data_IF_791323161232
#
_entry.id   IF_791323161232
#
_cell.length_a   1.000
_cell.length_b   1.000
_cell.length_c   1.000
_cell.angle_alpha   90.00
_cell.angle_beta   90.00
_cell.angle_gamma   90.00
#
_symmetry.space_group_name_H-M   'P 1'
#
loop_
_entity.id
_entity.type
_entity.pdbx_description
1 polymer ?
#
# COMPACT_ATOMS: atom_id res chain seq x y z
N UNK A 1 -14.29 -8.69 34.18
CA UNK A 1 -13.67 -7.30 33.28
C UNK A 1 -14.66 -6.72 32.07
N UNK A 2 -15.01 -5.70 32.08
CA UNK A 2 -16.20 -5.08 31.44
C UNK A 2 -15.60 -4.47 30.14
N UNK A 3 -15.36 -5.00 29.34
CA UNK A 3 -14.82 -4.74 27.95
C UNK A 3 -15.81 -3.62 27.78
N UNK A 4 -14.80 -2.18 27.42
CA UNK A 4 -15.49 -1.26 26.77
C UNK A 4 -15.50 -1.06 25.46
N UNK A 5 -16.55 -1.78 24.54
CA UNK A 5 -16.39 -2.09 23.25
C UNK A 5 -16.26 -0.16 22.60
N UNK A 6 -16.49 0.89 22.81
CA UNK A 6 -16.66 1.90 21.96
C UNK A 6 -14.80 2.46 22.41
N UNK A 7 -14.27 2.19 23.43
CA UNK A 7 -12.77 2.62 23.61
C UNK A 7 -12.08 2.01 22.45
N UNK A 8 -12.61 0.48 22.08
CA UNK A 8 -11.40 -0.93 21.48
C UNK A 8 -11.67 -0.24 19.69
N UNK A 9 -13.07 0.07 19.57
CA UNK A 9 -13.07 0.22 17.98
C UNK A 9 -11.63 0.99 17.42
N UNK A 10 -10.93 2.20 17.72
CA UNK A 10 -10.36 2.67 17.05
C UNK A 10 -8.99 1.90 16.78
N UNK A 11 -8.57 0.54 17.67
CA UNK A 11 -7.76 0.34 17.75
C UNK A 11 -8.17 -1.32 16.91
N UNK A 12 -8.97 -1.95 16.70
CA UNK A 12 -9.78 -2.68 15.71
C UNK A 12 -9.46 -2.53 13.96
N UNK A 13 -9.70 -1.04 13.97
CA UNK A 13 -9.76 -0.24 12.91
C UNK A 13 -8.20 -0.18 12.50
N UNK A 14 -7.51 0.38 13.40
CA UNK A 14 -6.24 0.74 12.79
C UNK A 14 -5.33 -1.04 12.92
N UNK A 15 -6.07 -1.86 13.38
CA UNK A 15 -5.25 -2.93 13.26
C UNK A 15 -5.91 -3.52 11.81
N UNK A 16 -7.04 -3.89 11.57
CA UNK A 16 -7.17 -4.01 9.95
C UNK A 16 -6.46 -3.11 8.76
N UNK A 17 -6.82 -1.66 9.45
CA UNK A 17 -5.67 -1.20 8.70
C UNK A 17 -4.38 -1.27 8.36
N UNK A 18 -3.56 -1.66 9.40
CA UNK A 18 -2.00 -2.01 9.53
C UNK A 18 -2.09 -3.21 9.08
N UNK A 19 -2.61 -4.39 9.11
CA UNK A 19 -2.85 -5.57 8.01
C UNK A 19 -2.94 -4.87 6.55
N UNK A 20 -3.47 -4.24 6.54
CA UNK A 20 -4.14 -3.99 5.39
C UNK A 20 -2.84 -3.14 4.43
N UNK A 21 -2.27 -2.51 5.39
CA UNK A 21 -0.68 -1.51 4.68
C UNK A 21 -0.16 -2.03 4.48
N UNK A 22 0.47 -2.72 5.59
CA UNK A 22 1.76 -3.68 5.54
C UNK A 22 1.97 -5.16 4.34
N UNK A 23 0.50 -5.83 3.91
CA UNK A 23 0.29 -6.97 2.76
C UNK A 23 -0.08 -5.24 1.82
N UNK A 24 -0.20 -4.13 1.60
CA UNK A 24 0.29 -3.21 -0.22
C UNK A 24 1.94 -3.32 -0.02
N UNK A 25 2.74 -3.13 1.30
CA UNK A 25 3.97 -2.91 1.69
C UNK A 25 4.99 -3.71 1.31
N UNK A 26 4.47 -5.30 1.37
CA UNK A 26 5.10 -6.48 1.33
C UNK A 26 4.68 -6.89 -0.08
N UNK A 27 3.48 -6.83 -0.55
CA UNK A 27 3.11 -7.09 -1.62
C UNK A 27 4.32 -7.78 -3.03
N UNK A 28 4.41 -8.65 -3.66
CA UNK A 28 5.80 -9.39 -4.80
C UNK A 28 6.38 -9.68 -3.63
N UNK A 29 6.74 -9.88 -2.35
CA UNK A 29 8.42 -10.58 -1.54
C UNK A 29 8.14 -11.93 -2.21
N UNK A 30 7.09 -12.59 -2.34
CA UNK A 30 7.42 -13.99 -2.68
C UNK A 30 6.10 -14.22 -4.14
N UNK A 31 6.53 -15.29 -4.64
CA UNK A 31 5.93 -15.78 -5.90
C UNK A 31 4.45 -16.35 -5.79
N UNK A 32 4.55 -16.73 -4.19
CA UNK A 32 2.96 -16.61 -3.63
C UNK A 32 2.00 -15.94 -2.85
N UNK A 33 3.00 -14.66 -2.47
CA UNK A 33 2.66 -13.72 -1.59
C UNK A 33 1.58 -12.46 -2.64
N UNK A 34 0.47 -12.61 -2.82
CA UNK A 34 -0.30 -11.81 -2.84
C UNK A 34 0.01 -11.02 -4.70
N UNK A 35 0.14 -11.94 -5.37
CA UNK A 35 0.63 -12.07 -7.10
C UNK A 35 0.12 -11.20 -7.44
N UNK A 36 -1.09 -11.27 -7.52
CA UNK A 36 -2.25 -10.45 -8.30
C UNK A 36 -3.23 -8.71 -7.68
N UNK A 37 -2.00 -8.55 -6.78
CA UNK A 37 -1.57 -7.24 -5.53
C UNK A 37 -0.50 -6.57 -6.13
N UNK A 38 -0.32 -6.26 -7.35
CA UNK A 38 0.81 -5.40 -8.15
C UNK A 38 -0.13 -3.71 -8.27
N UNK A 39 0.77 -2.57 -8.25
CA UNK A 39 0.88 -1.39 -8.35
C UNK A 39 -0.07 -1.60 -10.02
N UNK A 40 1.10 -2.23 -10.69
CA UNK A 40 0.56 -2.40 -12.30
C UNK A 40 1.27 -3.24 -12.56
N UNK A 41 1.25 -3.96 -13.93
CA UNK A 41 1.53 -5.23 -14.38
C UNK A 41 2.05 -4.60 -15.87
N UNK A 42 3.21 -4.92 -16.40
CA UNK A 42 3.45 -4.59 -17.84
C UNK A 42 3.87 -5.95 -18.32
N UNK A 43 3.10 -5.91 -19.47
CA UNK A 43 3.29 -7.32 -20.81
C UNK A 43 3.99 -6.69 -21.68
N UNK A 44 4.87 -7.66 -22.02
CA UNK A 44 6.22 -7.67 -22.94
C UNK A 44 5.75 -8.43 -24.17
N UNK A 45 6.40 -8.06 -25.49
CA UNK A 45 6.56 -9.57 -26.47
C UNK A 45 6.93 -10.30 -26.08
N UNK A 46 6.13 -11.62 -26.61
CA UNK A 46 7.25 -13.05 -26.95
C UNK A 46 9.11 -12.71 -27.27
N UNK A 47 9.79 -12.12 -26.81
CA UNK A 47 11.15 -12.02 -27.77
C UNK A 47 11.22 -14.18 -27.61
N UNK A 48 11.48 -14.23 -29.02
CA UNK A 48 11.65 -15.54 -29.66
C UNK A 48 12.85 -15.87 -29.16
N UNK A 49 12.64 -16.15 -27.90
CA UNK A 49 13.85 -17.30 -26.84
C UNK A 49 12.97 -17.46 -26.20
N UNK A 50 12.54 -19.18 -25.64
CA UNK A 50 11.83 -19.98 -24.71
C UNK A 50 12.16 -19.07 -23.63
N UNK A 51 13.07 -18.22 -23.35
CA UNK A 51 13.32 -17.60 -21.87
C UNK A 51 13.04 -16.15 -21.44
N UNK A 52 12.47 -15.45 -22.05
CA UNK A 52 11.67 -14.52 -22.00
C UNK A 52 10.77 -14.23 -21.15
N UNK A 53 10.25 -13.31 -20.35
CA UNK A 53 9.37 -12.89 -19.53
C UNK A 53 8.06 -12.26 -19.88
N UNK A 54 7.37 -12.50 -20.13
CA UNK A 54 5.86 -11.94 -20.60
C UNK A 54 5.56 -10.96 -19.74
N UNK A 55 5.29 -11.29 -18.68
CA UNK A 55 4.98 -10.31 -17.55
C UNK A 55 5.63 -9.74 -16.86
N UNK A 56 5.44 -8.37 -16.07
CA UNK A 56 6.37 -7.59 -14.68
C UNK A 56 5.20 -6.96 -14.34
N UNK A 57 4.96 -7.48 -12.53
CA UNK A 57 4.23 -7.42 -11.60
C UNK A 57 4.88 -6.11 -11.07
N UNK A 58 5.23 -4.88 -11.00
CA UNK A 58 5.28 -3.81 -9.87
C UNK A 58 4.62 -3.57 -8.84
N UNK A 59 5.39 -3.83 -7.79
CA UNK A 59 4.76 -4.06 -6.03
C UNK A 59 5.71 -2.47 -5.77
N UNK A 60 5.13 -2.20 -4.22
CA UNK A 60 5.81 -0.77 -3.82
C UNK A 60 7.18 -1.17 -3.43
N UNK A 61 7.79 -2.10 -3.16
CA UNK A 61 9.34 -2.70 -2.58
C UNK A 61 10.04 -3.60 -3.69
N UNK A 62 9.43 -4.15 -4.45
CA UNK A 62 10.09 -5.06 -5.21
C UNK A 62 8.84 -5.10 -6.79
N UNK A 63 9.46 -6.11 -7.68
CA UNK A 63 8.84 -6.63 -8.73
C UNK A 63 9.03 -8.39 -9.54
N UNK A 64 7.82 -8.83 -9.63
CA UNK A 64 7.83 -9.97 -9.77
C UNK A 64 8.09 -10.24 -11.25
N UNK A 65 8.42 -11.27 -11.93
CA UNK A 65 8.51 -11.62 -12.85
C UNK A 65 7.96 -12.11 -13.69
N UNK A 66 7.49 -13.22 -14.77
CA UNK A 66 7.01 -14.83 -15.33
C UNK A 66 6.30 -14.74 -16.60
N UNK A 67 5.88 -15.90 -16.93
CA UNK A 67 4.65 -16.22 -17.92
C UNK A 67 3.63 -16.39 -18.07
N UNK A 68 3.35 -15.87 -19.30
CA UNK A 68 1.15 -15.97 -19.25
C UNK A 68 1.45 -17.83 -19.92
N UNK A 69 0.90 -18.76 -19.39
CA UNK A 69 0.64 -20.00 -19.30
C UNK A 69 -1.14 -19.49 -19.81
N UNK A 70 -1.33 -20.40 -20.65
CA UNK A 70 -2.46 -20.81 -21.32
C UNK A 70 -2.99 -21.91 -20.68
N UNK A 71 -4.17 -22.01 -19.68
CA UNK A 71 -4.90 -22.97 -19.45
C UNK A 71 -5.90 -23.26 -19.71
N UNK A 72 -6.11 -24.80 -20.85
CA UNK A 72 -7.32 -24.89 -20.78
C UNK A 72 -7.27 -25.22 -22.83
N UNK A 73 -7.91 -26.09 -23.60
CA UNK A 73 -7.71 -26.27 -24.55
C UNK A 73 -9.57 -25.92 -24.84
N UNK A 74 -9.79 -24.23 -25.18
CA UNK A 74 -10.77 -23.61 -25.69
C UNK A 74 -11.40 -22.94 -25.01
N UNK A 75 -11.23 -22.46 -23.80
CA UNK A 75 -11.42 -21.42 -23.20
C UNK A 75 -10.55 -20.33 -22.46
N UNK A 76 -9.95 -19.41 -22.97
CA UNK A 76 -8.94 -18.40 -23.00
C UNK A 76 -8.46 -17.95 -21.46
N UNK A 77 -8.96 -18.32 -20.68
CA UNK A 77 -8.12 -18.56 -19.18
C UNK A 77 -6.72 -18.57 -18.92
N UNK A 78 -6.11 -17.04 -19.50
CA UNK A 78 -3.95 -17.28 -19.13
C UNK A 78 -4.19 -16.97 -17.82
N UNK A 79 -3.35 -18.04 -16.99
CA UNK A 79 -2.93 -18.07 -15.76
C UNK A 79 -1.86 -17.19 -15.67
N UNK A 80 -1.10 -16.35 -15.00
CA UNK A 80 0.29 -15.64 -14.41
C UNK A 80 0.78 -17.33 -13.92
N UNK A 81 1.96 -17.55 -14.71
CA UNK A 81 2.92 -17.90 -13.82
C UNK A 81 4.47 -17.42 -13.45
N UNK A 82 4.38 -16.99 -12.15
CA UNK A 82 5.25 -16.12 -11.69
C UNK A 82 6.48 -16.81 -11.32
N UNK A 83 7.49 -16.56 -12.17
CA UNK A 83 9.31 -16.95 -12.18
C UNK A 83 9.96 -16.58 -11.34
N UNK A 84 10.05 -15.57 -10.81
CA UNK A 84 11.12 -15.09 -9.78
C UNK A 84 10.61 -13.73 -9.79
N UNK A 85 10.94 -13.03 -8.25
CA UNK A 85 10.62 -11.59 -7.75
C UNK A 85 12.40 -11.09 -7.56
N UNK A 86 12.28 -9.91 -7.70
CA UNK A 86 13.35 -9.16 -6.94
C UNK A 86 13.83 -9.20 -5.91
N UNK A 87 15.02 -8.84 -4.98
CA UNK A 87 14.79 -8.36 -4.10
C UNK A 87 14.09 -7.40 -3.10
N UNK A 88 14.03 -7.18 -2.21
CA UNK A 88 13.32 -6.18 -1.46
C UNK A 88 14.26 -4.81 -1.35
N UNK A 89 13.78 -3.86 -1.70
CA UNK A 89 14.50 -1.99 -1.38
C UNK A 89 13.18 -1.41 -1.21
N UNK A 90 14.09 -0.75 -0.10
CA UNK A 90 13.56 0.57 0.44
C UNK A 90 13.65 1.53 -0.67
N UNK A 91 12.66 2.17 -0.88
CA UNK A 91 12.29 3.42 -1.82
C UNK A 91 12.88 2.57 -3.80
N UNK A 92 12.68 1.65 -3.77
CA UNK A 92 12.39 1.06 -4.58
C UNK A 92 11.39 1.42 -5.99
N UNK A 93 12.36 1.76 -7.31
CA UNK A 93 11.74 2.34 -8.29
C UNK A 93 12.01 1.35 -9.32
N UNK A 94 10.72 0.47 -10.03
CA UNK A 94 11.15 -0.61 -11.30
C UNK A 94 12.21 0.25 -12.51
N UNK A 95 12.91 -0.17 -12.96
CA UNK A 95 13.55 0.40 -14.25
C UNK A 95 13.78 -0.98 -15.02
N UNK A 96 13.22 -0.51 -16.36
CA UNK A 96 12.96 -1.89 -17.14
C UNK A 96 14.35 -2.09 -17.87
N UNK A 97 15.35 -1.26 -17.96
CA UNK A 97 16.78 -1.04 -18.60
C UNK A 97 17.59 -2.70 -17.43
N UNK A 98 17.01 -2.42 -16.38
CA UNK A 98 17.85 -3.58 -15.47
C UNK A 98 17.25 -4.87 -15.58
N UNK A 99 15.80 -4.99 -15.47
CA UNK A 99 14.89 -6.15 -15.65
C UNK A 99 14.60 -6.81 -16.84
N UNK A 100 14.99 -6.34 -17.75
CA UNK A 100 14.65 -6.88 -19.37
C UNK A 100 15.98 -7.43 -19.82
N UNK A 101 16.14 -8.61 -20.72
CA UNK A 101 17.23 -9.10 -21.11
C UNK A 101 17.87 -8.00 -22.45
N UNK A 102 18.62 -7.80 -22.74
CA UNK A 102 19.39 -7.29 -23.79
C UNK A 102 19.18 -7.32 -25.11
N UNK A 103 18.65 -8.48 -25.16
CA UNK A 103 17.69 -8.89 -26.49
C UNK A 103 16.00 -8.13 -27.00
N UNK A 104 15.51 -7.61 -25.79
CA UNK A 104 14.50 -7.11 -25.37
C UNK A 104 14.89 -5.21 -25.67
N UNK A 105 16.05 -4.70 -25.14
CA UNK A 105 16.29 -3.49 -24.89
C UNK A 105 17.12 -3.18 -26.76
N UNK A 106 17.88 -3.72 -26.81
CA UNK A 106 18.62 -3.43 -28.20
C UNK A 106 18.42 -4.37 -29.24
N UNK A 107 16.82 -5.14 -29.77
CA UNK A 107 16.65 -5.92 -30.51
C UNK A 107 15.65 -5.04 -31.77
N UNK A 108 16.03 -5.57 -33.31
CA UNK A 108 15.89 -4.62 -34.30
C UNK A 108 14.72 -4.51 -34.21
N UNK A 109 13.70 -4.83 -33.02
CA UNK A 109 12.11 -4.40 -32.95
C UNK A 109 11.81 -2.84 -32.00
N UNK A 110 12.81 -3.07 -31.30
CA UNK A 110 12.14 -2.12 -30.11
C UNK A 110 13.81 -0.85 -29.69
N UNK A 111 13.64 -0.01 -30.76
CA UNK A 111 13.85 1.52 -30.62
C UNK A 111 13.65 2.39 -29.61
N UNK A 112 14.14 1.53 -28.31
CA UNK A 112 13.36 2.50 -27.15
C UNK A 112 13.42 3.93 -26.64
N UNK A 113 12.23 4.39 -27.02
CA UNK A 113 12.06 5.59 -27.27
C UNK A 113 12.59 6.87 -25.84
N UNK A 114 13.03 7.68 -26.22
CA UNK A 114 14.06 8.75 -25.12
C UNK A 114 12.59 8.93 -24.19
N UNK A 115 11.49 9.41 -25.00
CA UNK A 115 10.37 9.62 -24.14
C UNK A 115 9.46 8.85 -23.44
N UNK A 116 9.80 7.19 -22.88
CA UNK A 116 9.54 5.89 -22.56
C UNK A 116 10.59 6.37 -21.63
N UNK A 117 11.85 6.41 -21.49
CA UNK A 117 12.79 6.76 -20.23
C UNK A 117 12.43 7.94 -19.82
N UNK A 118 11.98 8.89 -20.03
CA UNK A 118 11.90 10.20 -19.43
C UNK A 118 10.01 9.49 -18.22
N UNK A 119 9.68 9.04 -18.73
CA UNK A 119 7.99 8.72 -17.98
C UNK A 119 8.93 7.67 -16.92
N UNK A 120 9.48 6.40 -16.85
CA UNK A 120 9.81 5.72 -16.11
C UNK A 120 10.59 6.30 -15.10
N UNK A 121 11.64 7.39 -15.63
CA UNK A 121 12.49 8.43 -14.66
C UNK A 121 11.09 8.95 -13.79
N UNK A 122 9.96 9.88 -14.26
CA UNK A 122 9.07 10.57 -13.50
C UNK A 122 8.16 9.28 -12.21
N UNK A 123 8.05 8.35 -13.16
CA UNK A 123 7.73 6.99 -12.47
C UNK A 123 8.54 6.35 -11.20
N UNK A 124 9.84 6.85 -11.36
CA UNK A 124 10.63 6.39 -9.99
C UNK A 124 10.92 7.63 -9.29
N UNK A 125 10.40 8.57 -9.45
CA UNK A 125 10.44 9.72 -8.36
C UNK A 125 9.16 9.47 -7.45
N UNK A 126 8.18 9.15 -8.35
CA UNK A 126 6.83 8.75 -7.88
C UNK A 126 6.47 8.33 -7.32
N UNK A 127 6.99 6.85 -7.42
CA UNK A 127 7.17 5.21 -6.31
C UNK A 127 7.70 5.57 -5.08
N UNK A 128 9.15 6.37 -5.39
CA UNK A 128 9.69 6.33 -4.57
C UNK A 128 8.85 6.83 -3.00
N UNK A 129 8.41 8.72 -3.72
CA UNK A 129 7.69 9.05 -2.73
C UNK A 129 6.68 8.41 -1.96
N UNK A 130 6.07 7.60 -2.81
CA UNK A 130 5.28 6.79 -2.09
C UNK A 130 5.42 5.84 -0.92
N UNK A 131 6.56 5.13 -1.43
CA UNK A 131 7.57 3.91 -0.45
C UNK A 131 7.83 4.66 0.34
N UNK A 132 8.21 6.17 0.43
CA UNK A 132 7.87 7.11 1.96
C UNK A 132 7.33 7.16 2.87
N UNK A 133 5.94 7.65 1.89
CA UNK A 133 4.47 7.66 2.65
C UNK A 133 3.80 6.39 3.08
N UNK A 134 4.04 5.45 2.34
CA UNK A 134 3.79 3.98 3.01
C UNK A 134 4.69 3.67 4.85
N UNK A 135 5.75 4.09 4.53
CA UNK A 135 6.64 4.18 5.51
C UNK A 135 6.46 4.37 6.96
N UNK A 136 5.85 5.71 6.80
CA UNK A 136 5.37 7.05 7.47
C UNK A 136 4.25 6.22 8.18
N UNK A 137 3.34 6.00 7.28
CA UNK A 137 1.90 5.98 7.71
C UNK A 137 1.76 4.14 8.33
N UNK A 138 2.75 3.33 8.20
CA UNK A 138 2.90 2.06 8.56
C UNK A 138 3.37 2.03 10.15
N UNK A 139 4.33 3.18 9.85
CA UNK A 139 5.00 3.17 11.11
C UNK A 139 4.27 3.96 12.45
N UNK A 140 3.50 4.85 11.85
CA UNK A 140 2.46 5.74 12.74
C UNK A 140 1.54 4.95 13.26
N UNK A 141 0.96 3.83 12.48
CA UNK A 141 -0.16 3.28 12.95
C UNK A 141 0.21 1.88 14.01
N UNK A 142 1.81 1.24 13.49
CA UNK A 142 2.15 0.61 14.81
C UNK A 142 2.12 1.10 16.16
N UNK A 143 2.93 2.63 15.84
CA UNK A 143 2.63 3.24 17.13
C UNK A 143 1.61 3.76 17.59
N UNK A 144 0.82 3.87 17.28
CA UNK A 144 -0.69 3.95 17.54
C UNK A 144 -1.53 2.74 18.58
N UNK A 145 -0.74 1.74 17.84
CA UNK A 145 -0.90 0.21 18.47
C UNK A 145 -0.45 -0.23 19.02
N UNK A 146 0.86 0.30 19.42
CA UNK A 146 1.37 -0.22 21.02
C UNK A 146 1.34 0.56 22.10
N UNK A 147 0.90 1.71 21.85
CA UNK A 147 -0.12 2.66 23.01
C UNK A 147 -0.89 2.18 23.46
N UNK A 148 -1.99 1.68 22.70
CA UNK A 148 -3.35 1.43 22.86
C UNK A 148 -2.44 -0.18 23.94
N UNK A 149 -1.94 -0.70 23.44
CA UNK A 149 -1.25 -2.47 24.10
C UNK A 149 -0.45 -1.73 25.27
N UNK A 150 0.02 -0.95 25.64
CA UNK A 150 0.87 -0.15 26.74
C UNK A 150 -0.31 0.40 27.67
N UNK A 151 -1.50 0.89 27.50
CA UNK A 151 -2.55 1.32 28.12
C UNK A 151 -2.91 0.35 28.67
N UNK A 152 -3.07 -0.59 28.26
CA UNK A 152 -3.78 -1.72 28.96
C UNK A 152 -3.35 -2.44 29.50
N UNK A 153 -1.50 -2.65 29.23
CA UNK A 153 -0.75 -2.96 30.87
C UNK A 153 -0.42 -2.31 31.59
N UNK A 154 -0.65 -0.91 31.16
CA UNK A 154 -0.20 0.11 32.67
C UNK A 154 -1.16 0.72 33.16
N UNK A 155 -2.98 0.40 32.73
CA UNK A 155 -3.63 0.77 33.13
C UNK A 155 -4.20 2.27 33.49
N UNK A 156 -3.33 2.60 32.56
CA UNK A 156 -3.11 4.49 32.73
C UNK A 156 -4.11 5.27 31.75
N UNK A 157 -5.14 5.71 31.89
CA UNK A 157 -6.34 6.60 31.25
C UNK A 157 -5.53 7.56 29.97
N UNK A 158 -4.62 8.18 30.07
CA UNK A 158 -4.29 9.20 29.61
C UNK A 158 -3.37 9.30 27.84
N UNK A 159 -3.40 8.00 27.39
CA UNK A 159 -2.69 7.49 25.75
C UNK A 159 -3.80 7.87 24.56
N UNK A 160 -4.64 8.29 25.28
CA UNK A 160 -5.61 8.49 23.76
C UNK A 160 -5.46 9.94 23.07
N UNK A 161 -4.43 11.23 23.60
CA UNK A 161 -4.19 12.23 22.60
C UNK A 161 -3.23 11.98 22.02
N UNK A 162 -2.26 10.95 22.20
CA UNK A 162 -0.94 10.44 21.40
C UNK A 162 -1.82 9.12 20.43
N UNK A 163 -1.97 8.28 20.75
CA UNK A 163 -2.84 7.53 19.59
C UNK A 163 -4.07 8.49 18.88
N UNK A 164 -4.45 9.28 19.24
CA UNK A 164 -4.98 10.28 17.86
C UNK A 164 -3.80 11.02 17.13
N UNK A 165 -3.24 11.71 17.96
CA UNK A 165 -2.43 11.67 16.68
C UNK A 165 -1.37 11.24 15.69
N UNK A 166 -1.13 9.93 16.18
CA UNK A 166 -0.49 8.94 15.65
C UNK A 166 -1.21 8.06 14.41
N UNK A 167 -2.50 8.33 14.79
CA UNK A 167 -3.61 7.88 13.50
C UNK A 167 -3.94 8.93 12.30
N UNK A 168 -4.10 10.14 13.09
CA UNK A 168 -4.32 11.50 12.09
C UNK A 168 -2.90 11.45 11.06
N UNK A 169 -1.93 10.99 11.80
CA UNK A 169 -0.15 11.30 10.90
C UNK A 169 -0.47 10.13 10.07
N UNK A 170 -0.93 8.84 10.00
CA UNK A 170 -0.87 7.40 9.55
C UNK A 170 -2.37 7.86 8.09
N UNK A 171 -3.36 8.19 8.47
CA UNK A 171 -4.42 8.21 7.79
C UNK A 171 -3.78 9.80 6.59
N UNK A 172 -3.71 10.80 7.12
CA UNK A 172 -2.73 11.29 6.19
C UNK A 172 -1.63 11.05 5.16
N UNK A 173 -0.49 10.23 5.98
CA UNK A 173 0.64 9.75 4.80
C UNK A 173 -0.17 8.77 4.01
N UNK A 174 -1.00 7.47 4.61
CA UNK A 174 -1.45 6.33 3.47
C UNK A 174 -2.43 7.54 2.68
N UNK A 175 -2.98 8.21 2.56
CA UNK A 175 -3.80 8.99 2.02
C UNK A 175 -3.17 9.22 0.97
N UNK A 176 -2.22 10.07 1.08
CA UNK A 176 -1.32 10.47 -0.03
C UNK A 176 -0.50 9.48 -0.49
N UNK A 177 -0.16 8.77 -0.02
CA UNK A 177 0.71 7.22 -0.87
C UNK A 177 -0.77 6.76 -1.53
N UNK A 178 -2.03 6.78 -1.18
CA UNK A 178 -3.16 6.03 -2.20
C UNK A 178 -3.59 6.67 -3.44
N UNK A 179 -3.42 8.47 -2.92
CA UNK A 179 -3.32 9.41 -4.20
C UNK A 179 -2.47 9.08 -5.33
N UNK A 180 -1.30 9.11 -4.93
CA UNK A 180 -0.17 8.57 -5.52
C UNK A 180 -0.27 7.30 -6.29
N UNK A 181 -0.45 6.08 -6.06
CA UNK A 181 -0.82 5.12 -6.21
C UNK A 181 -2.02 4.89 -7.69
N UNK A 182 -3.20 6.20 -7.08
CA UNK A 182 -4.07 6.25 -8.34
C UNK A 182 -3.55 6.73 -9.58
N UNK A 183 -2.61 7.64 -9.44
CA UNK A 183 -2.04 8.81 -10.25
C UNK A 183 -1.24 7.70 -11.42
N UNK A 184 -0.17 6.67 -10.27
CA UNK A 184 0.48 5.95 -11.36
C UNK A 184 -0.92 4.61 -12.16
N UNK A 185 -1.40 4.27 -11.23
CA UNK A 185 -2.68 3.39 -11.77
C UNK A 185 -3.07 3.54 -13.21
N UNK A 186 -3.45 5.05 -13.11
CA UNK A 186 -4.23 5.88 -14.29
C UNK A 186 -3.16 6.35 -15.08
N UNK A 187 -2.62 7.21 -14.69
CA UNK A 187 -1.79 7.99 -15.46
C UNK A 187 -0.75 7.24 -16.39
N UNK A 188 0.34 6.51 -15.66
CA UNK A 188 1.20 6.08 -16.00
C UNK A 188 1.14 4.59 -16.96
N UNK A 189 0.04 4.31 -16.49
CA UNK A 189 -0.01 2.94 -17.45
C UNK A 189 -1.19 3.36 -18.59
N UNK A 190 -1.80 4.75 -18.43
CA UNK A 190 -2.15 5.40 -20.16
C UNK A 190 -1.10 5.84 -20.47
N UNK A 191 0.01 6.18 -20.35
CA UNK A 191 0.89 6.80 -20.72
C UNK A 191 2.30 5.56 -21.17
N UNK A 192 2.20 4.33 -20.79
CA UNK A 192 2.97 3.17 -21.42
C UNK A 192 2.00 2.75 -22.51
N UNK A 193 0.69 2.46 -22.21
CA UNK A 193 0.08 2.17 -23.49
C UNK A 193 0.18 2.86 -25.00
N UNK A 194 0.11 3.66 -24.46
CA UNK A 194 0.13 5.23 -25.77
C UNK A 194 1.76 5.32 -26.35
N UNK A 195 2.22 4.86 -25.61
CA UNK A 195 3.75 5.00 -26.04
C UNK A 195 4.16 3.83 -27.01
N UNK A 196 3.39 2.45 -25.77
CA UNK A 196 3.75 1.16 -25.83
C UNK A 196 3.29 0.46 -27.67
N UNK A 197 2.24 0.92 -27.89
CA UNK A 197 1.40 0.18 -28.73
C UNK A 197 2.65 0.31 -30.07
N UNK A 198 3.67 1.14 -30.50
CA UNK A 198 4.36 0.74 -31.54
C UNK A 198 5.16 -0.47 -31.53
N UNK A 199 5.47 -1.05 -30.16
CA UNK A 199 6.43 -2.08 -29.83
C UNK A 199 5.56 -3.26 -28.97
N UNK A 200 4.15 -3.48 -29.03
CA UNK A 200 3.88 -4.34 -28.45
C UNK A 200 4.05 -4.39 -27.43
N UNK A 201 3.87 -3.67 -26.45
CA UNK A 201 4.11 -3.43 -24.97
C UNK A 201 2.79 -2.66 -24.43
N UNK A 202 2.49 -3.62 -23.18
CA UNK A 202 1.39 -2.68 -23.02
C UNK A 202 1.14 -3.03 -21.20
N UNK A 203 0.14 -1.98 -20.17
CA UNK A 203 0.58 -2.12 -19.03
C UNK A 203 -1.64 -2.19 -18.67
N UNK A 204 -1.46 -2.74 -17.37
CA UNK A 204 -2.69 -2.94 -16.79
C UNK A 204 -2.52 -2.34 -14.95
N UNK A 205 -3.21 -2.06 -14.64
CA UNK A 205 -3.04 -1.44 -13.57
C UNK A 205 -3.84 -2.47 -12.56
N UNK A 206 -3.00 -2.50 -11.03
CA UNK A 206 -3.86 -3.37 -9.98
C UNK A 206 -5.16 -3.00 -9.58
N UNK A 207 -6.03 -3.82 -10.32
CA UNK A 207 -7.49 -3.42 -9.36
C UNK A 207 -7.41 -3.80 -7.43
N UNK A 208 -6.61 -4.89 -7.39
CA UNK A 208 -6.65 -5.10 -6.16
C UNK A 208 -5.61 -4.38 -4.51
N UNK A 209 -4.46 -4.01 -5.48
CA UNK A 209 -3.92 -3.28 -4.88
C UNK A 209 -4.62 -1.64 -4.48
N UNK A 210 -5.28 -1.26 -5.66
CA UNK A 210 -6.17 -0.38 -5.09
C UNK A 210 -7.11 -0.23 -4.32
N UNK A 211 -8.04 -1.38 -4.35
CA UNK A 211 -8.98 -1.56 -3.20
C UNK A 211 -8.39 -1.77 -1.67
N UNK A 212 -7.28 -2.56 -1.69
CA UNK A 212 -6.53 -2.20 -0.62
C UNK A 212 -6.48 -1.44 0.24
N UNK A 213 -5.29 -0.43 -0.44
CA UNK A 213 -5.02 0.98 0.17
C UNK A 213 -5.85 2.46 0.49
N UNK A 214 -7.07 1.63 -0.67
CA UNK A 214 -8.59 3.07 -0.27
C UNK A 214 -9.21 2.41 1.08
N UNK A 215 -9.23 0.70 1.35
CA UNK A 215 -9.71 0.81 2.47
C UNK A 215 -9.36 0.78 3.48
N UNK A 216 -8.03 0.45 3.56
CA UNK A 216 -6.62 1.09 4.66
C UNK A 216 -6.92 2.23 4.82
N UNK A 217 -6.63 3.39 3.88
CA UNK A 217 -7.37 5.22 4.05
C UNK A 217 -8.52 4.78 4.73
N UNK A 218 -9.55 4.71 4.47
CA UNK A 218 -10.91 4.70 4.94
C UNK A 218 -10.86 4.39 6.67
N UNK A 219 -10.22 2.83 6.68
CA UNK A 219 -10.42 2.51 8.07
C UNK A 219 -9.55 3.31 9.03
N UNK A 220 -8.15 4.00 8.64
CA UNK A 220 -7.62 4.74 9.59
C UNK A 220 -8.72 6.23 9.46
N UNK A 221 -9.24 6.70 8.54
CA UNK A 221 -10.24 7.80 8.69
C UNK A 221 -11.22 7.33 9.81
N UNK A 222 -11.81 6.65 9.85
CA UNK A 222 -12.57 5.98 10.72
C UNK A 222 -12.32 5.60 12.21
N UNK A 223 -11.15 5.49 12.45
CA UNK A 223 -10.62 5.64 13.88
C UNK A 223 -9.70 6.04 14.16
N UNK A 224 -9.44 7.14 13.43
CA UNK A 224 -9.07 8.87 13.41
C UNK A 224 -10.51 9.64 14.15
N UNK A 225 -11.60 9.10 13.86
CA UNK A 225 -12.66 9.88 13.95
C UNK A 225 -13.15 9.24 15.23
N UNK A 226 -13.41 8.36 15.62
CA UNK A 226 -13.85 7.44 16.53
C UNK A 226 -12.73 7.70 17.74
N UNK A 227 -11.54 7.84 17.75
CA UNK A 227 -10.51 8.36 18.86
C UNK A 227 -10.76 9.90 18.86
N UNK A 228 -10.87 10.79 17.91
CA UNK A 228 -11.45 12.42 18.21
C UNK A 228 -12.75 11.82 18.70
N UNK A 229 -13.51 11.41 19.05
CA UNK A 229 -15.17 11.59 19.99
C UNK A 229 -14.48 10.72 21.15
N UNK A 230 -13.42 10.21 21.39
CA UNK A 230 -13.67 9.40 22.61
C UNK A 230 -12.52 10.51 23.50
N UNK A 231 -11.31 11.44 22.40
CA UNK A 231 -10.54 11.88 23.74
C UNK A 231 -10.99 13.45 23.73
N UNK A 232 -11.88 14.18 22.85
CA UNK A 232 -12.62 15.55 22.89
C UNK A 232 -13.98 15.96 23.40
N UNK A 233 -14.49 14.34 22.57
CA UNK A 233 -16.22 14.41 23.28
C UNK A 233 -16.67 13.79 24.63
N UNK A 234 -15.87 12.75 25.02
CA UNK A 234 -16.04 11.94 26.19
C UNK A 234 -15.42 12.62 27.21
N UNK A 235 -13.91 12.74 27.28
CA UNK A 235 -13.01 13.23 28.17
C UNK A 235 -13.88 14.49 29.01
N UNK A 236 -14.90 15.39 27.76
CA UNK A 236 -15.48 16.09 28.61
C UNK A 236 -16.37 16.05 29.63
N UNK A 237 -17.33 14.53 29.56
CA UNK A 237 -18.51 14.36 30.12
C UNK A 237 -17.87 13.43 31.61
N UNK A 238 -16.73 13.28 31.96
CA UNK A 238 -16.36 12.75 33.27
C UNK A 238 -16.29 13.82 33.82
N UNK A 239 -17.55 14.15 34.77
CA UNK A 239 -17.90 15.63 35.77
C UNK A 239 -16.82 14.94 37.18
N UNK A 240 -15.79 15.92 37.38
CA UNK A 240 -15.35 16.52 38.82
C UNK A 240 -16.11 16.00 39.59
N UNK A 241 -16.22 14.73 40.37
CA UNK A 241 -16.81 14.13 41.70
C UNK A 241 -17.14 15.93 42.80
N UNK A 242 -18.66 16.14 42.62
CA UNK A 242 -18.20 17.23 43.80
C UNK A 242 -17.70 16.38 45.17
N UNK A 243 -16.54 17.18 45.77
CA UNK A 243 -16.23 17.10 46.84
C UNK A 243 -17.42 17.13 48.10
N UNK A 244 -17.28 15.71 48.80
CA UNK A 244 -17.71 15.79 50.04
C UNK A 244 -17.87 16.84 50.63
N UNK A 245 -18.94 17.93 51.16
CA UNK A 245 -19.52 18.71 51.87
C UNK A 245 -19.25 18.28 53.54
N UNK A 246 -17.81 18.79 54.11
CA UNK A 246 -17.33 18.65 55.48
C UNK A 246 -19.34 19.15 55.91
N UNK A 247 -19.88 18.09 56.52
CA UNK A 247 -20.85 18.24 57.19
C UNK A 247 -20.60 19.41 58.71
N UNK A 248 -20.30 20.37 58.72
CA UNK A 248 -19.83 21.01 59.93
C UNK A 248 -20.94 20.53 61.05
N UNK A 249 -19.90 20.16 61.90
CA UNK A 249 -20.96 20.23 63.79
C UNK A 249 -21.86 20.99 63.92
N UNK A 250 -23.18 20.36 64.56
CA UNK A 250 -24.30 21.13 65.00
C UNK A 250 -25.28 20.13 65.60
#
# INVERSE_FOLDING_TARGET
MKVNFKGIFPAITAFTAFILALLCLFAGSQTSLLDDADLLTLYTPEAGSDTANNFYSVHVMSYCQGILETVGSGETSVARNVTECSSRTLLFAFNPTDAWPEEITHGPTLEWPRVISDDFNAFSLTSRSMAVFYIIGVGATGFALLSRVSSFITRKAQTGLFEFGFLVLAALSISIASIIATVIAFQFVALINAHGDGSNVSAQYGEKFLGMTWASTGLLLVGSISSFINVFVRGYEEPAMPAPKDEEEG
#
